data_IF_476777088154
#
_entry.id   IF_476777088154
#
_cell.length_a   1.000
_cell.length_b   1.000
_cell.length_c   1.000
_cell.angle_alpha   90.00
_cell.angle_beta   90.00
_cell.angle_gamma   90.00
#
_symmetry.space_group_name_H-M   'P 1'
#
loop_
_entity.id
_entity.type
_entity.pdbx_description
1 polymer ?
#
# COMPACT_ATOMS: atom_id res chain seq x y z
N UNK A 1 -55.38 5.17 1.25
CA UNK A 1 -55.03 6.46 1.31
C UNK A 1 -54.28 7.19 0.73
N UNK A 2 -54.22 8.10 -0.10
CA UNK A 2 -53.04 8.89 -1.10
C UNK A 2 -52.60 10.21 0.01
N UNK A 3 -51.84 10.10 0.19
CA UNK A 3 -50.78 11.11 1.05
C UNK A 3 -50.83 12.14 -0.30
N UNK A 4 -51.98 13.01 0.13
CA UNK A 4 -51.46 14.70 -0.91
C UNK A 4 -50.35 15.16 -0.75
N UNK A 5 -49.51 15.54 -1.61
CA UNK A 5 -48.40 15.93 -1.54
C UNK A 5 -49.01 17.88 -1.03
N UNK A 6 -48.48 18.14 -0.50
CA UNK A 6 -48.70 19.49 0.22
C UNK A 6 -48.71 20.38 -1.15
N UNK A 7 -49.74 21.42 -1.75
CA UNK A 7 -50.01 22.31 -3.05
C UNK A 7 -48.32 23.14 -3.12
N UNK A 8 -47.47 23.06 -3.74
CA UNK A 8 -46.06 23.63 -4.20
C UNK A 8 -47.07 25.03 -3.72
N UNK A 9 -46.38 26.11 -2.66
CA UNK A 9 -46.82 27.19 -2.30
C UNK A 9 -45.85 28.01 -3.61
N UNK A 10 -46.75 29.17 -4.46
CA UNK A 10 -46.34 29.93 -5.19
C UNK A 10 -44.86 30.33 -4.82
N UNK A 11 -43.64 29.51 -5.60
CA UNK A 11 -42.30 30.38 -5.31
C UNK A 11 -42.48 31.64 -5.63
N UNK A 12 -42.99 32.57 -4.53
CA UNK A 12 -42.81 34.33 -4.59
C UNK A 12 -41.35 34.22 -5.47
N UNK A 13 -41.07 34.60 -6.81
CA UNK A 13 -40.46 35.19 -7.90
C UNK A 13 -39.57 35.92 -6.67
N UNK A 14 -38.61 35.66 -5.90
CA UNK A 14 -37.54 36.72 -5.46
C UNK A 14 -37.08 37.56 -6.28
N UNK A 15 -37.21 39.08 -5.66
CA UNK A 15 -36.67 39.65 -6.54
C UNK A 15 -34.74 39.68 -7.73
N UNK A 16 -34.92 39.68 -8.57
CA UNK A 16 -33.86 39.64 -9.07
C UNK A 16 -32.78 39.63 -8.93
N UNK A 17 -33.47 41.71 -8.22
CA UNK A 17 -32.52 42.46 -7.48
C UNK A 17 -32.05 42.22 -6.45
N UNK A 18 -32.75 41.45 -5.44
CA UNK A 18 -32.58 41.38 -4.02
C UNK A 18 -31.84 39.87 -4.17
N UNK A 19 -31.51 39.12 -5.42
CA UNK A 19 -30.91 37.81 -5.47
C UNK A 19 -29.82 38.14 -6.01
N UNK A 20 -29.48 39.39 -6.58
CA UNK A 20 -28.23 39.76 -7.19
C UNK A 20 -27.40 40.36 -5.78
N UNK A 21 -28.19 41.11 -4.78
CA UNK A 21 -27.23 41.81 -3.73
C UNK A 21 -27.20 40.67 -2.72
N UNK A 22 -27.76 40.31 -2.69
CA UNK A 22 -27.34 38.59 -1.41
C UNK A 22 -26.25 38.27 -1.79
N UNK A 23 -26.17 37.49 -3.29
CA UNK A 23 -25.22 37.07 -3.71
C UNK A 23 -23.91 37.84 -3.67
N UNK A 24 -23.81 38.84 -4.13
CA UNK A 24 -22.83 39.82 -3.69
C UNK A 24 -22.06 40.10 -2.86
N UNK A 25 -23.18 40.29 -1.53
CA UNK A 25 -23.08 40.47 0.21
C UNK A 25 -22.35 38.87 0.31
N UNK A 26 -23.03 38.03 0.27
CA UNK A 26 -22.33 36.58 0.51
C UNK A 26 -20.71 36.18 0.28
N UNK A 27 -20.83 36.69 -1.30
CA UNK A 27 -19.23 37.03 -2.02
C UNK A 27 -18.55 37.75 -0.88
N UNK A 28 -18.75 38.81 -0.60
CA UNK A 28 -17.88 39.49 0.30
C UNK A 28 -17.79 39.03 1.82
N UNK A 29 -18.91 38.18 2.04
CA UNK A 29 -18.54 38.08 3.47
C UNK A 29 -17.53 36.63 3.34
N UNK A 30 -17.87 36.24 2.29
CA UNK A 30 -16.50 34.87 2.38
C UNK A 30 -15.01 35.27 2.27
N UNK A 31 -15.24 36.77 1.72
CA UNK A 31 -13.70 37.12 1.81
C UNK A 31 -13.29 37.89 3.03
N UNK A 32 -13.86 38.34 4.06
CA UNK A 32 -14.05 38.80 5.12
C UNK A 32 -13.19 38.21 6.00
N UNK A 33 -12.23 38.69 6.67
CA UNK A 33 -11.24 38.62 7.43
C UNK A 33 -11.25 39.31 8.68
N UNK A 34 -11.94 38.44 9.92
CA UNK A 34 -11.94 39.21 11.09
C UNK A 34 -11.33 40.12 11.90
N UNK A 35 -9.93 39.41 11.59
CA UNK A 35 -7.97 40.21 12.22
C UNK A 35 -8.30 41.71 11.34
N UNK A 36 -8.00 40.78 10.00
CA UNK A 36 -8.02 42.48 8.76
C UNK A 36 -8.73 43.63 8.84
N UNK A 37 -10.23 43.03 8.59
CA UNK A 37 -11.14 43.94 8.11
C UNK A 37 -11.81 44.62 9.41
N UNK A 38 -11.77 44.44 10.85
CA UNK A 38 -12.76 44.75 11.93
C UNK A 38 -12.14 46.77 11.80
N UNK A 39 -11.48 46.99 11.78
CA UNK A 39 -11.76 48.82 12.01
C UNK A 39 -12.54 48.92 11.14
N UNK A 40 -12.96 48.54 9.33
CA UNK A 40 -13.71 48.98 8.55
C UNK A 40 -15.19 48.50 9.20
N UNK A 41 -15.60 48.17 9.71
CA UNK A 41 -17.06 47.53 10.17
C UNK A 41 -17.50 48.67 11.33
N UNK A 42 -16.52 49.19 12.19
CA UNK A 42 -16.86 50.65 13.15
C UNK A 42 -17.94 51.45 12.68
N UNK A 43 -18.04 51.37 11.45
CA UNK A 43 -18.68 52.12 10.80
C UNK A 43 -20.57 52.21 10.94
N UNK A 44 -20.49 50.89 11.53
CA UNK A 44 -21.65 49.99 11.65
C UNK A 44 -22.16 49.90 13.02
N UNK A 45 -21.17 50.45 14.09
CA UNK A 45 -21.31 50.32 15.48
C UNK A 45 -22.41 51.22 15.68
N UNK A 46 -23.06 52.23 15.16
CA UNK A 46 -23.69 53.29 15.24
C UNK A 46 -25.15 53.48 14.90
N UNK A 47 -26.09 54.41 15.74
CA UNK A 47 -27.61 54.72 15.13
C UNK A 47 -28.01 54.51 13.69
N UNK A 48 -29.38 53.96 13.45
CA UNK A 48 -30.18 53.80 12.61
C UNK A 48 -29.44 54.66 11.36
N UNK A 49 -30.08 53.84 10.24
CA UNK A 49 -29.18 54.54 8.69
C UNK A 49 -30.02 54.24 7.72
N UNK A 50 -30.32 55.17 7.01
CA UNK A 50 -31.04 54.86 5.85
C UNK A 50 -30.66 54.27 4.90
N UNK A 51 -30.83 54.03 3.90
CA UNK A 51 -30.37 53.56 2.17
C UNK A 51 -29.33 54.06 1.80
N UNK A 52 -28.85 55.11 1.95
CA UNK A 52 -28.29 56.15 0.99
C UNK A 52 -26.51 55.71 1.86
N UNK A 53 -27.23 56.14 3.14
CA UNK A 53 -25.83 55.79 4.53
C UNK A 53 -25.07 54.26 4.24
N UNK A 54 -25.92 53.65 4.99
CA UNK A 54 -26.15 52.10 4.79
C UNK A 54 -24.94 51.47 3.45
N UNK A 55 -25.27 52.23 2.52
CA UNK A 55 -24.99 51.76 0.70
C UNK A 55 -23.08 52.54 1.26
N UNK A 56 -22.90 53.77 1.38
CA UNK A 56 -21.88 54.18 1.88
C UNK A 56 -21.12 53.53 3.06
N UNK A 57 -21.61 53.34 3.51
CA UNK A 57 -20.91 52.19 4.36
C UNK A 57 -20.57 50.86 4.01
N UNK A 58 -21.44 50.44 3.22
CA UNK A 58 -21.06 49.17 3.08
C UNK A 58 -20.10 49.03 1.79
N UNK A 59 -19.96 50.05 0.78
CA UNK A 59 -18.90 50.24 0.08
C UNK A 59 -17.46 50.72 1.02
N UNK A 60 -17.24 51.13 1.75
CA UNK A 60 -15.93 51.73 2.50
C UNK A 60 -15.84 50.44 3.60
N UNK A 61 -17.04 49.77 3.53
CA UNK A 61 -16.37 48.32 4.40
C UNK A 61 -15.76 47.27 3.70
N UNK A 62 -16.23 46.95 2.72
CA UNK A 62 -16.35 46.13 1.56
C UNK A 62 -15.90 46.85 -0.08
N UNK A 63 -14.49 47.03 -0.10
CA UNK A 63 -13.97 47.86 -1.37
C UNK A 63 -14.49 47.08 -2.61
N UNK A 64 -14.64 45.48 -2.71
CA UNK A 64 -15.08 44.70 -3.65
C UNK A 64 -16.72 44.80 -3.81
N UNK A 65 -16.93 45.01 -2.62
CA UNK A 65 -18.66 45.12 -3.32
C UNK A 65 -19.24 46.37 -4.02
N UNK A 66 -19.79 45.75 -4.99
CA UNK A 66 -20.15 47.18 -6.09
C UNK A 66 -22.07 46.59 -5.92
N UNK A 67 -22.69 47.21 -4.94
CA UNK A 67 -23.93 47.16 -5.44
C UNK A 67 -24.71 48.11 -5.67
N UNK A 68 -25.49 47.95 -6.84
CA UNK A 68 -26.25 49.09 -7.51
C UNK A 68 -27.60 49.69 -6.42
N UNK A 69 -28.15 51.22 -6.30
CA UNK A 69 -28.71 51.83 -5.94
C UNK A 69 -30.28 50.62 -5.12
N UNK A 70 -31.22 50.34 -6.26
CA UNK A 70 -31.85 49.30 -6.32
C UNK A 70 -31.46 48.17 -5.51
N UNK A 71 -29.99 47.35 -5.42
CA UNK A 71 -29.61 46.33 -4.86
C UNK A 71 -29.67 46.75 -3.31
N UNK A 72 -29.12 48.08 -2.94
CA UNK A 72 -28.66 48.55 -1.64
C UNK A 72 -30.34 48.54 -0.90
N UNK A 73 -31.10 49.24 -1.54
CA UNK A 73 -32.70 49.25 -1.23
C UNK A 73 -33.12 48.17 -0.71
N UNK A 74 -33.20 47.10 -1.85
CA UNK A 74 -33.50 45.72 -1.61
C UNK A 74 -32.83 45.16 -0.37
N UNK A 75 -31.61 44.69 -0.64
CA UNK A 75 -31.18 44.66 1.03
C UNK A 75 -31.34 45.23 2.23
N UNK A 76 -31.73 46.58 2.02
CA UNK A 76 -32.46 47.34 3.28
C UNK A 76 -33.45 46.59 3.42
N UNK A 77 -34.49 46.51 2.55
CA UNK A 77 -35.67 45.83 3.06
C UNK A 77 -36.06 44.66 3.55
N UNK A 78 -34.89 43.91 3.25
CA UNK A 78 -34.60 42.49 3.60
C UNK A 78 -33.86 42.35 4.93
N UNK A 79 -33.45 43.35 5.95
CA UNK A 79 -33.22 43.40 6.97
C UNK A 79 -33.46 44.55 8.18
N UNK A 80 -34.30 45.13 7.62
CA UNK A 80 -35.57 46.59 8.32
C UNK A 80 -36.89 45.60 8.31
N UNK A 81 -37.00 45.12 9.64
CA UNK A 81 -37.51 44.26 10.53
C UNK A 81 -38.93 44.96 10.65
N UNK A 82 -38.62 46.76 10.72
CA UNK A 82 -40.08 46.84 12.06
C UNK A 82 -40.68 48.30 10.60
N UNK A 83 -39.72 47.81 9.45
CA UNK A 83 -40.64 48.46 7.86
C UNK A 83 -40.34 50.38 8.61
N UNK A 84 -39.81 50.24 9.48
CA UNK A 84 -39.35 52.02 9.26
C UNK A 84 -38.43 52.90 8.47
N UNK A 85 -37.76 51.63 7.37
CA UNK A 85 -36.80 52.34 5.83
C UNK A 85 -35.88 52.84 6.58
N UNK A 86 -35.56 52.27 8.15
CA UNK A 86 -34.12 52.07 8.50
C UNK A 86 -33.39 50.94 9.29
N UNK A 87 -32.03 50.92 8.53
CA UNK A 87 -31.46 49.63 9.16
C UNK A 87 -30.48 49.87 10.80
N UNK A 88 -30.99 49.12 11.66
CA UNK A 88 -30.36 49.33 12.83
C UNK A 88 -28.40 48.26 12.45
N UNK A 89 -27.55 49.21 12.28
CA UNK A 89 -25.82 48.83 11.83
C UNK A 89 -25.41 47.18 12.81
N UNK A 90 -26.11 47.35 14.28
CA UNK A 90 -26.21 46.03 15.08
C UNK A 90 -27.05 44.63 14.49
N UNK A 91 -27.84 44.97 14.09
CA UNK A 91 -29.08 44.31 13.54
C UNK A 91 -28.39 43.48 12.21
N UNK A 92 -27.98 44.33 11.12
CA UNK A 92 -27.19 43.88 10.21
C UNK A 92 -26.19 42.93 10.30
N UNK A 93 -25.25 43.80 11.36
CA UNK A 93 -23.99 43.13 11.22
C UNK A 93 -24.34 41.75 11.86
N UNK A 94 -24.96 41.53 12.83
CA UNK A 94 -25.89 39.86 13.61
C UNK A 94 -26.18 38.92 12.73
N UNK A 95 -27.09 39.69 11.70
CA UNK A 95 -27.55 38.68 10.64
C UNK A 95 -26.46 38.26 9.47
N UNK A 96 -26.23 39.76 9.37
CA UNK A 96 -24.27 39.18 7.82
C UNK A 96 -23.70 38.36 8.52
N UNK A 97 -23.12 38.24 9.65
CA UNK A 97 -22.12 37.21 10.69
C UNK A 97 -22.71 35.79 10.51
N UNK A 98 -23.78 35.71 10.97
CA UNK A 98 -24.46 34.37 10.87
C UNK A 98 -24.59 33.78 10.06
N UNK A 99 -25.22 34.24 8.36
CA UNK A 99 -25.42 34.01 7.83
C UNK A 99 -23.43 33.65 6.86
N UNK A 100 -22.39 34.26 6.93
CA UNK A 100 -21.54 34.01 6.59
C UNK A 100 -20.70 33.02 7.14
N UNK A 101 -20.97 32.78 8.73
CA UNK A 101 -20.79 31.41 9.50
C UNK A 101 -21.19 30.61 8.84
N UNK A 102 -22.82 30.71 8.64
CA UNK A 102 -23.09 29.34 7.96
C UNK A 102 -22.65 28.70 6.93
N UNK A 103 -22.29 29.95 5.77
CA UNK A 103 -22.18 29.36 4.63
C UNK A 103 -20.77 28.87 4.61
N UNK A 104 -19.77 29.49 5.36
CA UNK A 104 -18.14 29.04 5.52
C UNK A 104 -18.04 27.73 6.01
N UNK A 105 -19.20 27.34 7.42
CA UNK A 105 -19.37 25.84 7.79
C UNK A 105 -19.79 25.24 6.79
N UNK A 106 -20.86 25.17 5.84
CA UNK A 106 -21.01 24.52 5.09
C UNK A 106 -20.23 23.87 3.79
N UNK A 107 -18.96 25.09 3.45
CA UNK A 107 -18.16 24.85 2.42
C UNK A 107 -17.36 23.99 3.17
N UNK A 108 -16.54 24.42 4.88
CA UNK A 108 -15.37 23.32 5.50
C UNK A 108 -15.94 21.77 5.81
N UNK A 109 -17.33 21.74 5.47
CA UNK A 109 -17.89 20.43 5.90
C UNK A 109 -17.90 20.12 4.34
N UNK A 110 -18.47 20.41 3.57
CA UNK A 110 -18.19 19.75 2.01
C UNK A 110 -16.86 19.38 1.87
N UNK A 111 -15.82 20.11 1.86
CA UNK A 111 -14.34 20.24 1.94
C UNK A 111 -13.98 19.00 2.77
N UNK A 112 -14.29 18.71 4.12
CA UNK A 112 -13.67 18.28 5.43
C UNK A 112 -14.53 16.90 4.20
N UNK A 113 -15.43 16.21 3.93
CA UNK A 113 -16.66 15.31 3.53
C UNK A 113 -15.63 14.66 2.45
N UNK A 114 -15.45 15.56 1.36
CA UNK A 114 -14.83 14.88 0.16
C UNK A 114 -12.90 14.80 0.31
N UNK A 115 -12.62 15.41 1.62
CA UNK A 115 -11.40 14.98 2.02
C UNK A 115 -11.23 13.37 2.57
N UNK A 116 -12.04 13.13 3.47
CA UNK A 116 -12.57 11.87 4.07
C UNK A 116 -12.96 10.97 2.86
N UNK A 117 -13.59 11.14 2.02
CA UNK A 117 -14.48 10.61 1.29
C UNK A 117 -13.25 9.74 -0.03
N UNK A 118 -12.20 10.45 -0.26
CA UNK A 118 -10.94 10.67 -0.92
C UNK A 118 -9.87 9.61 -0.03
N UNK A 119 -9.60 9.92 1.43
CA UNK A 119 -8.76 9.10 1.67
C UNK A 119 -9.49 7.19 2.05
N UNK A 120 -10.79 7.42 2.51
CA UNK A 120 -11.64 6.33 2.32
C UNK A 120 -11.74 5.16 1.09
N UNK A 121 -11.61 6.19 -0.03
CA UNK A 121 -11.46 5.41 -1.47
C UNK A 121 -9.81 5.01 -1.36
N UNK A 122 -8.74 5.85 -1.12
CA UNK A 122 -7.26 5.19 -1.15
C UNK A 122 -6.82 4.12 -0.23
N UNK A 123 -7.66 4.14 1.20
CA UNK A 123 -7.77 3.03 2.06
C UNK A 123 -7.77 1.45 1.78
N UNK A 124 -9.32 1.71 1.29
CA UNK A 124 -9.82 1.01 0.39
C UNK A 124 -9.36 -0.01 -0.89
N UNK A 125 -8.35 0.67 -1.70
CA UNK A 125 -7.85 0.79 -2.95
C UNK A 125 -6.26 0.01 -2.49
N UNK A 126 -5.89 0.46 -1.70
CA UNK A 126 -5.01 -0.28 -0.83
C UNK A 126 -4.68 -1.65 -0.29
N UNK A 127 -5.67 -1.68 0.34
CA UNK A 127 -6.46 -2.95 0.67
C UNK A 127 -6.96 -3.93 -0.16
N UNK A 128 -7.40 -3.43 -1.02
CA UNK A 128 -7.72 -4.42 -2.65
C UNK A 128 -6.57 -4.42 -3.14
N UNK A 129 -5.51 -3.80 -3.24
CA UNK A 129 -4.25 -4.33 -3.80
C UNK A 129 -3.65 -5.07 -2.92
N UNK A 130 -3.48 -5.15 -1.76
CA UNK A 130 -2.93 -5.70 -0.74
C UNK A 130 -3.29 -7.50 -0.70
N UNK A 131 -4.66 -7.17 -0.47
CA UNK A 131 -5.31 -8.69 -1.07
C UNK A 131 -5.31 -9.46 -2.21
N UNK A 132 -5.14 -8.80 -3.21
CA UNK A 132 -4.76 -9.06 -5.31
C UNK A 132 -3.54 -9.59 -4.85
N UNK A 133 -2.12 -9.07 -4.19
CA UNK A 133 -1.47 -9.57 -3.53
C UNK A 133 -0.88 -10.56 -3.12
N UNK A 134 -1.45 -11.08 -2.13
CA UNK A 134 -1.51 -12.24 -1.08
C UNK A 134 -2.68 -12.60 -1.83
N UNK A 135 -3.55 -13.00 -2.36
CA UNK A 135 -4.10 -14.00 -3.06
C UNK A 135 -3.12 -14.51 -4.34
N UNK A 136 -2.42 -13.66 -4.98
CA UNK A 136 -1.38 -13.90 -6.04
C UNK A 136 -0.01 -14.69 -5.36
N UNK A 137 0.32 -14.23 -4.42
CA UNK A 137 1.40 -15.13 -3.37
C UNK A 137 0.85 -16.17 -3.19
N UNK A 138 -0.36 -16.80 -3.04
CA UNK A 138 -0.87 -17.99 -2.09
C UNK A 138 -0.80 -19.06 -3.17
N UNK A 139 -1.32 -18.60 -4.48
CA UNK A 139 -1.44 -19.26 -5.52
C UNK A 139 0.04 -19.66 -6.28
N UNK A 140 0.78 -19.33 -5.71
CA UNK A 140 2.45 -20.16 -6.02
C UNK A 140 2.54 -21.03 -5.39
N UNK A 141 2.20 -21.24 -4.39
CA UNK A 141 1.71 -22.48 -3.53
C UNK A 141 0.63 -23.82 -3.12
N UNK A 142 1.52 -24.55 -3.51
CA UNK A 142 0.08 -25.92 -3.18
C UNK A 142 0.92 -27.14 -2.60
N UNK A 143 0.20 -27.01 -1.11
CA UNK A 143 0.48 -27.41 -0.23
C UNK A 143 0.24 -29.12 -0.18
N UNK A 144 -1.20 -29.72 -1.42
CA UNK A 144 -1.21 -30.57 -1.69
C UNK A 144 0.08 -31.44 -2.56
N UNK A 145 1.00 -31.61 -2.14
CA UNK A 145 2.19 -32.44 -2.80
C UNK A 145 2.22 -33.95 -2.55
N UNK A 146 2.99 -34.62 -3.38
CA UNK A 146 3.14 -36.14 -4.13
C UNK A 146 4.47 -36.34 -2.55
N UNK A 147 4.52 -37.61 -2.43
CA UNK A 147 6.25 -38.23 -2.38
C UNK A 147 7.37 -38.00 -3.13
N UNK A 148 6.59 -38.05 -4.84
CA UNK A 148 7.51 -38.00 -5.66
C UNK A 148 7.99 -36.42 -6.08
N UNK A 149 7.03 -35.41 -5.72
CA UNK A 149 7.48 -33.98 -5.68
C UNK A 149 8.57 -33.21 -4.46
N UNK A 150 7.64 -33.98 -3.68
CA UNK A 150 8.93 -34.00 -2.03
C UNK A 150 10.08 -34.43 -2.06
N UNK A 151 10.63 -35.89 -3.13
CA UNK A 151 11.27 -36.52 -3.47
C UNK A 151 12.52 -35.23 -4.61
N UNK A 152 11.81 -34.65 -5.81
CA UNK A 152 12.33 -34.17 -6.10
C UNK A 152 13.09 -32.68 -5.56
N UNK A 153 11.78 -32.00 -5.08
CA UNK A 153 12.39 -31.09 -4.27
C UNK A 153 13.54 -31.11 -3.25
N UNK A 154 13.60 -32.16 -3.06
CA UNK A 154 14.68 -32.53 -1.65
C UNK A 154 15.73 -32.63 -2.49
N UNK A 155 16.17 -33.61 -3.87
CA UNK A 155 17.15 -33.88 -4.38
C UNK A 155 17.61 -32.46 -4.70
N UNK A 156 16.65 -31.19 -5.38
CA UNK A 156 16.92 -30.13 -5.92
C UNK A 156 17.85 -29.14 -4.40
N UNK A 157 17.23 -29.02 -3.49
CA UNK A 157 17.90 -28.14 -2.77
C UNK A 157 19.19 -28.79 -1.87
N UNK A 158 19.45 -30.23 -1.98
CA UNK A 158 20.37 -30.55 -1.21
C UNK A 158 21.75 -30.20 -2.90
N UNK A 159 21.22 -30.72 -3.97
CA UNK A 159 22.31 -30.43 -4.88
C UNK A 159 22.57 -28.62 -4.65
N UNK A 160 21.57 -27.81 -4.46
CA UNK A 160 22.29 -26.35 -4.19
C UNK A 160 22.97 -26.43 -3.36
N UNK A 161 23.00 -26.79 -1.97
CA UNK A 161 23.67 -26.51 -0.78
C UNK A 161 24.88 -27.42 -1.06
N UNK A 162 24.60 -28.53 -1.54
CA UNK A 162 26.51 -28.95 -2.04
C UNK A 162 27.42 -28.43 -2.26
N UNK A 163 26.46 -27.57 -3.41
CA UNK A 163 27.37 -26.24 -4.32
C UNK A 163 27.61 -25.05 -3.77
N UNK A 164 26.69 -24.98 -3.01
CA UNK A 164 26.61 -23.34 -2.30
C UNK A 164 28.45 -23.18 -1.03
N UNK A 165 29.02 -22.12 -1.87
CA UNK A 165 30.07 -21.86 -1.15
C UNK A 165 30.02 -20.09 -0.95
N UNK A 166 30.48 -19.96 0.32
CA UNK A 166 30.26 -18.64 1.12
C UNK A 166 31.66 -17.76 1.04
N UNK A 167 32.43 -18.45 0.30
CA UNK A 167 34.20 -17.46 0.11
C UNK A 167 33.99 -17.90 -1.49
N UNK A 168 32.95 -18.03 -2.24
CA UNK A 168 32.65 -17.82 -3.93
C UNK A 168 32.56 -16.57 -4.02
N UNK A 169 33.34 -15.49 -4.74
CA UNK A 169 33.09 -14.01 -4.85
C UNK A 169 31.74 -13.93 -5.56
N UNK A 170 31.30 -15.14 -6.25
CA UNK A 170 29.93 -14.62 -7.21
C UNK A 170 28.62 -15.04 -6.66
N UNK A 171 28.78 -15.61 -5.24
CA UNK A 171 27.65 -16.13 -4.00
C UNK A 171 27.25 -14.97 -4.00
N UNK A 172 25.67 -14.82 -3.83
CA UNK A 172 24.76 -13.49 -3.60
C UNK A 172 24.53 -14.06 -2.17
N UNK A 173 25.07 -12.52 -1.23
CA UNK A 173 24.76 -12.77 0.16
C UNK A 173 23.36 -13.08 0.87
N UNK A 174 23.82 -14.03 1.36
CA UNK A 174 21.93 -14.54 2.03
C UNK A 174 21.00 -13.74 3.47
N UNK A 175 21.44 -12.23 2.97
CA UNK A 175 20.50 -11.19 4.01
C UNK A 175 19.34 -11.52 3.73
N UNK A 176 18.67 -11.75 2.50
CA UNK A 176 17.31 -12.00 2.31
C UNK A 176 16.29 -12.83 2.82
N UNK A 177 17.37 -14.05 3.57
CA UNK A 177 16.95 -15.14 4.75
C UNK A 177 17.23 -14.86 5.81
N UNK A 178 17.91 -13.71 6.30
CA UNK A 178 18.04 -13.00 7.77
C UNK A 178 17.02 -12.29 7.99
N UNK A 179 16.01 -12.61 8.86
CA UNK A 179 14.94 -11.82 8.86
C UNK A 179 13.76 -12.97 9.96
N UNK A 180 12.43 -11.93 10.38
CA UNK A 180 10.90 -13.16 10.50
C UNK A 180 10.74 -13.97 9.92
N UNK A 181 9.78 -14.89 9.83
CA UNK A 181 8.86 -15.63 9.40
C UNK A 181 8.69 -15.22 8.00
N UNK A 182 8.97 -16.09 6.87
CA UNK A 182 8.82 -15.43 5.00
C UNK A 182 7.85 -16.46 4.56
N UNK A 183 6.60 -16.03 3.90
CA UNK A 183 5.71 -16.28 2.92
C UNK A 183 6.29 -17.07 1.88
N UNK A 184 5.61 -18.51 1.09
CA UNK A 184 6.13 -19.29 0.79
C UNK A 184 6.92 -18.78 -0.71
N UNK A 185 5.85 -17.67 -1.64
CA UNK A 185 6.51 -17.18 -2.64
C UNK A 185 7.78 -16.25 -2.58
N UNK A 186 7.84 -15.72 -0.90
CA UNK A 186 9.00 -14.78 -1.06
C UNK A 186 10.26 -15.27 -1.19
N UNK A 187 10.17 -16.45 -0.14
CA UNK A 187 11.32 -17.92 -0.07
C UNK A 187 11.53 -18.24 -1.16
N UNK A 188 10.82 -18.53 -2.19
CA UNK A 188 10.90 -19.15 -3.41
C UNK A 188 11.79 -17.87 -4.17
N UNK A 189 11.37 -16.61 -4.34
CA UNK A 189 12.07 -15.49 -5.16
C UNK A 189 13.48 -15.57 -4.36
N UNK A 190 13.53 -15.77 -3.23
CA UNK A 190 15.11 -15.88 -2.65
C UNK A 190 16.02 -17.27 -3.04
N UNK A 191 15.38 -18.19 -2.99
CA UNK A 191 16.07 -19.71 -3.73
C UNK A 191 16.27 -19.61 -5.19
N UNK A 192 15.89 -18.69 -6.08
CA UNK A 192 16.01 -18.16 -7.12
C UNK A 192 16.68 -17.49 -7.27
N UNK A 193 17.12 -15.98 -6.89
CA UNK A 193 17.95 -15.35 -6.69
C UNK A 193 19.40 -15.58 -5.87
N UNK A 194 19.12 -16.73 -4.71
CA UNK A 194 20.80 -16.93 -4.17
C UNK A 194 21.17 -18.17 -4.61
N UNK A 195 20.58 -19.13 -5.79
CA UNK A 195 21.15 -20.70 -5.47
C UNK A 195 20.43 -20.99 -6.94
N UNK A 196 19.77 -20.07 -7.90
CA UNK A 196 19.47 -20.40 -9.40
C UNK A 196 18.55 -21.66 -9.31
N UNK A 197 17.59 -21.86 -8.33
CA UNK A 197 16.67 -22.91 -8.08
C UNK A 197 15.24 -22.31 -8.41
N UNK A 198 14.60 -22.82 -9.52
CA UNK A 198 13.11 -23.08 -9.13
C UNK A 198 12.04 -24.51 -8.97
N UNK A 199 11.20 -24.29 -8.53
CA UNK A 199 10.13 -24.86 -7.92
C UNK A 199 8.53 -24.67 -8.72
N UNK A 200 8.26 -25.98 -8.97
CA UNK A 200 6.49 -26.46 -9.57
C UNK A 200 6.11 -25.44 -8.01
N UNK A 201 4.61 -25.15 -8.06
CA UNK A 201 4.07 -24.80 -7.10
C UNK A 201 3.87 -25.81 -5.91
N UNK A 202 4.02 -27.41 -6.28
CA UNK A 202 3.86 -28.33 -5.27
C UNK A 202 5.30 -28.64 -4.93
N UNK A 203 6.12 -28.45 -5.64
CA UNK A 203 7.58 -28.78 -5.05
C UNK A 203 7.76 -27.86 -4.27
N UNK A 204 7.63 -26.61 -4.14
CA UNK A 204 7.73 -25.14 -3.44
C UNK A 204 7.37 -25.50 -1.98
N UNK A 205 5.62 -26.14 -1.93
CA UNK A 205 5.22 -26.98 -1.41
C UNK A 205 5.72 -27.87 -0.16
N UNK A 206 6.31 -28.87 -0.73
CA UNK A 206 7.06 -29.74 -0.40
C UNK A 206 8.26 -29.36 0.39
N UNK A 207 9.02 -28.32 0.11
CA UNK A 207 10.60 -27.19 0.51
C UNK A 207 10.14 -26.80 1.61
N UNK A 208 8.90 -25.87 1.18
CA UNK A 208 8.49 -25.38 2.64
C UNK A 208 8.09 -26.43 4.03
N UNK A 209 7.49 -27.38 3.62
CA UNK A 209 7.10 -28.48 4.71
C UNK A 209 8.40 -29.64 5.25
N UNK A 210 9.46 -29.14 4.41
CA UNK A 210 10.69 -29.76 5.09
C UNK A 210 11.54 -28.53 6.25
N UNK A 211 11.30 -27.30 6.33
CA UNK A 211 11.67 -25.92 6.71
C UNK A 211 10.98 -25.66 7.54
N UNK A 212 9.43 -25.97 7.32
CA UNK A 212 8.56 -25.12 8.33
C UNK A 212 8.31 -26.37 9.42
N UNK A 213 8.97 -25.96 10.52
CA UNK A 213 9.06 -26.78 11.75
C UNK A 213 7.77 -26.60 12.76
N UNK A 214 7.57 -25.38 12.78
CA UNK A 214 6.20 -24.64 13.17
C UNK A 214 4.42 -25.09 12.65
N UNK A 215 5.02 -25.61 11.63
CA UNK A 215 3.80 -26.40 10.76
C UNK A 215 2.34 -25.27 10.40
N UNK A 216 2.98 -23.74 10.62
CA UNK A 216 2.03 -22.64 10.14
C UNK A 216 2.28 -22.33 8.79
N UNK A 217 3.22 -22.87 7.87
CA UNK A 217 2.78 -22.41 6.33
C UNK A 217 4.27 -21.05 6.03
N UNK A 218 4.43 -21.17 7.14
CA UNK A 218 6.06 -20.03 6.96
C UNK A 218 7.34 -21.13 6.86
N UNK A 219 8.45 -19.69 6.79
CA UNK A 219 9.58 -20.34 6.78
C UNK A 219 10.32 -19.53 7.47
N UNK A 220 10.80 -19.85 8.80
CA UNK A 220 12.17 -19.11 9.46
C UNK A 220 13.28 -19.30 8.46
N UNK A 221 13.91 -17.98 8.33
CA UNK A 221 15.14 -17.75 7.86
C UNK A 221 16.25 -18.06 8.37
N UNK A 222 16.28 -18.35 9.28
CA UNK A 222 17.78 -18.72 10.11
C UNK A 222 17.49 -20.27 10.36
N UNK A 223 16.43 -20.76 11.00
CA UNK A 223 16.16 -21.89 10.85
C UNK A 223 16.19 -22.93 9.30
N UNK A 224 15.87 -22.16 8.37
CA UNK A 224 16.17 -22.35 7.08
C UNK A 224 17.84 -22.75 6.40
N UNK A 225 18.14 -21.79 7.29
CA UNK A 225 20.06 -21.33 6.71
C UNK A 225 20.84 -22.76 7.74
N UNK A 226 20.37 -22.61 9.26
CA UNK A 226 20.99 -23.91 9.86
C UNK A 226 20.92 -24.79 9.09
N UNK A 227 19.76 -25.56 8.62
CA UNK A 227 19.50 -27.01 8.14
C UNK A 227 20.07 -26.35 6.52
N UNK A 228 20.07 -25.79 6.05
CA UNK A 228 20.69 -25.95 4.40
C UNK A 228 22.27 -26.26 4.58
N UNK A 229 22.79 -25.34 5.54
CA UNK A 229 24.41 -25.66 5.22
C UNK A 229 24.63 -27.23 6.18
N UNK A 230 23.82 -27.57 6.89
CA UNK A 230 24.19 -28.88 7.54
C UNK A 230 23.84 -30.36 6.48
N UNK A 231 22.91 -29.64 5.19
CA UNK A 231 22.71 -30.35 4.31
C UNK A 231 23.81 -30.51 3.33
N UNK A 232 24.29 -28.82 3.25
CA UNK A 232 25.37 -29.23 2.71
C UNK A 232 26.69 -29.70 2.91
N UNK A 233 27.09 -30.12 4.33
CA UNK A 233 27.91 -30.27 4.79
C UNK A 233 27.93 -31.76 4.87
N UNK A 234 26.52 -32.85 5.00
CA UNK A 234 26.41 -33.90 5.00
C UNK A 234 26.48 -34.81 3.29
N UNK A 235 25.66 -33.72 2.25
CA UNK A 235 26.29 -34.16 1.31
C UNK A 235 27.60 -34.48 0.41
N UNK A 236 28.69 -33.04 1.02
CA UNK A 236 29.84 -33.20 0.79
C UNK A 236 30.57 -34.03 1.03
N UNK A 237 30.13 -34.48 2.54
CA UNK A 237 30.73 -35.60 3.54
C UNK A 237 30.21 -36.90 2.58
N UNK A 238 28.87 -37.44 1.74
CA UNK A 238 28.87 -38.33 1.27
C UNK A 238 29.22 -38.38 -0.28
N UNK A 239 29.63 -37.86 -0.50
CA UNK A 239 30.25 -37.17 -2.51
C UNK A 239 31.71 -37.75 -1.99
N UNK A 240 32.59 -37.38 -1.08
CA UNK A 240 33.34 -37.29 -0.73
C UNK A 240 34.03 -39.01 -0.74
N UNK A 241 33.18 -39.75 0.28
CA UNK A 241 33.06 -40.96 0.89
C UNK A 241 33.00 -41.84 -0.54
N UNK A 242 31.71 -41.37 -1.13
CA UNK A 242 31.79 -42.48 -2.20
C UNK A 242 32.56 -42.14 -3.26
N UNK A 243 33.69 -41.15 -3.71
CA UNK A 243 34.74 -41.06 -4.53
C UNK A 243 35.51 -41.67 -4.09
N UNK A 244 36.02 -42.42 -2.65
CA UNK A 244 36.97 -42.62 -1.96
C UNK A 244 36.89 -44.37 -2.05
N UNK A 245 35.77 -44.44 -2.10
CA UNK A 245 35.03 -45.46 -2.24
C UNK A 245 35.41 -46.48 -3.53
N UNK A 246 35.23 -45.71 -4.59
CA UNK A 246 34.92 -45.87 -6.29
C UNK A 246 36.88 -45.64 -6.40
N UNK A 247 37.44 -44.70 -5.92
CA UNK A 247 39.02 -44.80 -5.95
C UNK A 247 39.82 -45.54 -5.37
N UNK A 248 39.32 -46.63 -4.04
CA UNK A 248 39.72 -47.60 -3.56
C UNK A 248 39.39 -48.60 -4.57
N UNK A 249 38.24 -49.27 -4.58
CA UNK A 249 37.94 -50.39 -5.37
C UNK A 249 38.37 -50.20 -7.06
N UNK A 250 38.58 -49.19 -7.23
CA UNK A 250 39.89 -48.99 -9.29
C UNK A 250 40.90 -49.37 -8.30
N UNK A 251 41.63 -49.14 -7.79
CA UNK A 251 43.19 -49.50 -6.97
C UNK A 251 42.80 -51.49 -6.58
N UNK A 252 42.03 -51.31 -6.36
CA UNK A 252 42.21 -52.90 -6.07
C UNK A 252 41.71 -53.90 -7.27
N UNK A 253 41.15 -53.48 -8.09
CA UNK A 253 40.77 -54.03 -9.44
C UNK A 253 41.98 -53.89 -10.13
N UNK A 254 42.73 -52.88 -10.07
CA UNK A 254 43.98 -52.44 -11.17
C UNK A 254 45.12 -54.15 -10.19
N UNK A 255 45.26 -53.68 -8.80
CA UNK A 255 46.08 -54.48 -8.68
C UNK A 255 45.89 -56.01 -9.34
N UNK A 256 44.38 -56.69 -8.60
CA UNK A 256 44.29 -58.04 -9.06
C UNK A 256 44.22 -58.03 -10.58
N UNK A 257 44.78 -57.35 -11.13
CA UNK A 257 44.49 -57.62 -12.74
C UNK A 257 46.21 -57.63 -13.12
N UNK A 258 46.52 -56.54 -12.13
CA UNK A 258 48.01 -57.05 -12.61
C UNK A 258 48.52 -57.89 -11.99
N UNK A 259 48.54 -58.88 -10.71
CA UNK A 259 48.56 -60.07 -10.13
C UNK A 259 48.29 -60.66 -11.10
N UNK A 260 47.27 -60.90 -11.93
CA UNK A 260 46.68 -62.21 -12.53
C UNK A 260 47.42 -61.98 -13.75
N UNK A 261 48.11 -61.24 -14.64
CA UNK A 261 48.77 -60.76 -15.46
C UNK A 261 50.51 -61.42 -15.10
N UNK A 262 50.94 -60.87 -13.89
CA UNK A 262 52.16 -61.71 -13.36
C UNK A 262 52.25 -62.99 -13.00
N UNK A 263 51.32 -63.29 -13.00
CA UNK A 263 51.34 -65.18 -12.52
C UNK A 263 50.85 -65.86 -13.81
N UNK A 264 50.06 -65.52 -14.79
CA UNK A 264 50.32 -65.47 -15.94
C UNK A 264 51.52 -65.98 -16.67
N UNK A 265 52.37 -64.75 -16.67
CA UNK A 265 53.54 -64.65 -17.02
C UNK A 265 54.66 -65.76 -16.03
N UNK A 266 54.59 -65.64 -15.23
CA UNK A 266 55.47 -66.92 -14.48
C UNK A 266 54.72 -68.53 -14.76
N UNK A 267 53.59 -68.19 -14.65
CA UNK A 267 52.94 -69.92 -15.25
C UNK A 267 53.75 -70.33 -16.63
N UNK A 268 53.63 -69.40 -17.38
CA UNK A 268 54.40 -69.60 -18.87
C UNK A 268 56.02 -69.59 -19.02
N UNK A 269 56.60 -68.80 -17.89
CA UNK A 269 57.83 -69.09 -17.94
C UNK A 269 58.26 -70.94 -17.46
N UNK A 270 56.81 -70.78 -16.66
CA UNK A 270 57.63 -72.25 -15.33
C UNK A 270 57.26 -73.59 -16.24
N UNK A 271 56.30 -73.56 -17.05
CA UNK A 271 55.69 -74.58 -18.17
C UNK A 271 56.66 -75.40 -19.25
N UNK A 272 57.87 -74.06 -19.00
CA UNK A 272 59.13 -74.81 -20.26
C UNK A 272 58.56 -74.22 -21.89
N UNK A 273 57.85 -73.83 -22.21
CA UNK A 273 57.19 -73.53 -23.41
C UNK A 273 58.30 -72.15 -23.43
N UNK A 274 59.60 -72.35 -23.77
CA UNK A 274 60.45 -71.69 -24.88
C UNK A 274 59.68 -71.54 -25.97
N UNK A 275 59.74 -70.44 -27.20
CA UNK A 275 58.87 -70.53 -28.22
C UNK A 275 59.85 -71.10 -29.12
#
# INVERSE_FOLDING_TARGET
MADAAPPDAPEEEADPVLRSAMAKLEQAALRYDSVRDKQSLRAFDGASMNAASFQQQLQRAFPSLRLSEPEAYALLACFDNDGGGTIDGAEFMKTFFSRSFAIKADGDRAARDAKAARAAKEVRKQEAAARAKRKAMDARYDANFSDEDMLVARRRICAAAEHYDADNTDAMPLTGFQGAEMHPAVFEDQLKRCFHVTFTPKQLGAVVSIFDASGDGFVDGAEFLRTFFQLGFDQRRRTRHLEEVRASNYRDRERRAAERRSATRRAKTACGVAP
#
